data_IF_629683290179
#
_entry.id   IF_629683290179
#
_cell.length_a   1.000
_cell.length_b   1.000
_cell.length_c   1.000
_cell.angle_alpha   90.00
_cell.angle_beta   90.00
_cell.angle_gamma   90.00
#
_symmetry.space_group_name_H-M   'P 1'
#
loop_
_entity.id
_entity.type
_entity.pdbx_description
1 polymer ?
#
# COMPACT_ATOMS: atom_id res chain seq x y z
N UNK A 1 -7.73 12.14 2.39
CA UNK A 1 -7.34 11.44 0.77
C UNK A 1 -9.25 11.19 0.50
N UNK A 2 -10.44 10.23 1.83
CA UNK A 2 -11.00 9.61 1.46
C UNK A 2 -12.03 10.68 0.71
N UNK A 3 -11.84 12.15 1.50
CA UNK A 3 -13.32 12.97 1.17
C UNK A 3 -13.19 13.70 -0.20
N UNK A 4 -11.57 13.60 -1.07
CA UNK A 4 -11.02 14.16 -2.27
C UNK A 4 -11.47 13.26 -3.30
N UNK A 5 -12.23 12.36 -3.50
CA UNK A 5 -11.99 10.75 -3.85
C UNK A 5 -11.14 10.98 -5.09
N UNK A 6 -10.16 10.89 -4.84
CA UNK A 6 -8.70 10.83 -5.98
C UNK A 6 -8.63 9.54 -6.95
N UNK A 7 -8.72 9.59 -8.13
CA UNK A 7 -8.11 8.72 -8.97
C UNK A 7 -7.12 7.45 -8.86
N UNK A 8 -5.92 8.88 -7.88
CA UNK A 8 -4.63 8.02 -7.50
C UNK A 8 -4.37 8.33 -6.18
N UNK A 9 -3.81 6.76 -5.33
CA UNK A 9 -3.66 6.83 -4.25
C UNK A 9 -2.12 6.71 -4.12
N UNK A 10 -1.32 7.75 -3.00
CA UNK A 10 -0.10 7.27 -2.82
C UNK A 10 0.12 6.79 -1.14
N UNK A 11 0.04 6.23 -0.66
CA UNK A 11 0.46 5.46 0.59
C UNK A 11 1.74 5.41 0.96
N UNK A 12 2.08 5.69 1.99
CA UNK A 12 3.15 5.29 2.90
C UNK A 12 3.03 4.44 4.14
N UNK A 13 3.37 3.42 3.84
CA UNK A 13 2.72 2.79 5.38
C UNK A 13 3.86 3.09 6.76
N UNK A 14 3.18 4.08 7.09
CA UNK A 14 3.71 4.07 8.61
C UNK A 14 2.72 3.62 10.25
N UNK A 15 2.79 2.45 9.80
CA UNK A 15 1.95 2.04 10.24
C UNK A 15 2.67 0.98 11.81
N UNK A 16 4.27 1.22 11.63
CA UNK A 16 4.66 0.53 13.05
C UNK A 16 4.71 0.56 13.91
N UNK A 17 3.83 1.23 14.32
CA UNK A 17 3.39 2.18 15.90
C UNK A 17 2.12 1.18 16.73
N UNK A 18 1.64 0.45 15.91
CA UNK A 18 0.15 0.09 16.37
C UNK A 18 0.31 -1.39 16.61
N UNK A 19 -0.58 -1.66 17.30
CA UNK A 19 -0.88 -2.96 17.56
C UNK A 19 -1.08 -4.14 16.76
N UNK A 20 -1.18 -5.04 16.43
CA UNK A 20 -1.62 -6.31 15.67
C UNK A 20 -3.89 -6.28 15.18
N UNK A 21 -4.36 -5.89 16.46
CA UNK A 21 -5.42 -5.40 16.28
C UNK A 21 -5.86 -4.03 15.56
N UNK A 22 -4.74 -3.24 15.69
CA UNK A 22 -5.46 -2.14 15.44
C UNK A 22 -5.18 -1.73 13.67
N UNK A 23 -3.43 -2.37 13.60
CA UNK A 23 -2.69 -2.67 12.61
C UNK A 23 -4.44 -3.75 11.85
N UNK A 24 -4.88 -4.16 11.80
CA UNK A 24 -5.97 -5.47 11.16
C UNK A 24 -6.96 -4.25 10.66
N UNK A 25 -7.78 -3.81 11.51
CA UNK A 25 -8.57 -2.42 11.25
C UNK A 25 -8.40 -1.72 10.26
N UNK A 26 -6.60 -0.55 10.41
CA UNK A 26 -6.27 0.26 9.72
C UNK A 26 -6.14 -0.42 7.71
N UNK A 27 -5.78 -1.57 7.84
CA UNK A 27 -5.64 -2.71 6.73
C UNK A 27 -7.02 -2.36 6.16
N UNK A 28 -8.03 -3.37 6.81
CA UNK A 28 -8.99 -3.38 6.20
C UNK A 28 -10.19 -2.19 5.70
N UNK A 29 -9.47 -0.87 6.49
CA UNK A 29 -10.03 0.34 6.03
C UNK A 29 -9.21 0.88 4.46
N UNK A 30 -8.06 0.51 4.32
CA UNK A 30 -7.20 0.60 3.65
C UNK A 30 -7.41 0.52 2.23
N UNK A 31 -8.02 -1.71 2.21
CA UNK A 31 -8.16 -2.33 1.06
C UNK A 31 -9.58 -1.52 0.74
N UNK A 32 -10.51 -0.98 1.30
CA UNK A 32 -11.76 -0.82 0.93
C UNK A 32 -11.50 1.17 0.46
N UNK A 33 -10.50 1.25 0.49
CA UNK A 33 -10.46 2.92 -0.04
C UNK A 33 -9.83 2.57 -1.19
N UNK A 34 -9.10 1.31 -1.53
CA UNK A 34 -8.10 1.16 -2.71
C UNK A 34 -8.68 0.59 -3.61
N UNK A 35 -9.53 -0.47 -3.41
CA UNK A 35 -11.08 -0.66 -4.31
C UNK A 35 -11.32 0.18 -6.02
N UNK A 36 -11.44 -0.25 -6.86
CA UNK A 36 -11.37 0.85 -7.77
C UNK A 36 -10.75 2.22 -8.45
N UNK A 37 -9.74 1.95 -7.86
CA UNK A 37 -8.46 3.35 -7.54
C UNK A 37 -7.12 2.77 -8.13
N UNK A 38 -6.26 3.64 -8.68
CA UNK A 38 -4.94 3.55 -9.11
C UNK A 38 -3.53 3.48 -7.67
N UNK A 39 -3.46 2.73 -6.72
CA UNK A 39 -2.88 2.78 -5.79
C UNK A 39 -1.43 2.39 -5.72
N UNK A 40 -0.44 3.46 -5.60
CA UNK A 40 0.58 3.12 -4.91
C UNK A 40 0.97 3.01 -3.71
N UNK A 41 1.97 2.09 -3.19
CA UNK A 41 2.00 1.68 -2.14
C UNK A 41 3.64 1.90 -1.83
N UNK A 42 4.16 2.19 -0.96
CA UNK A 42 5.56 2.07 -0.33
C UNK A 42 5.24 0.40 1.05
N UNK A 43 5.50 -0.28 0.47
CA UNK A 43 4.90 -1.78 1.31
C UNK A 43 6.13 -2.35 2.46
N UNK A 44 6.17 -2.40 3.56
CA UNK A 44 6.67 -2.77 4.50
C UNK A 44 6.21 -4.04 5.18
N UNK A 45 4.88 -4.36 4.21
CA UNK A 45 4.45 -5.41 4.98
C UNK A 45 4.25 -7.03 3.56
N UNK A 46 4.45 -8.18 3.99
CA UNK A 46 4.40 -9.16 3.55
C UNK A 46 2.96 -9.19 2.74
N UNK A 47 1.61 -8.65 3.85
CA UNK A 47 0.43 -8.69 3.29
C UNK A 47 0.13 -7.77 1.90
N UNK A 48 0.70 -6.49 2.19
CA UNK A 48 0.51 -5.48 1.32
C UNK A 48 1.18 -5.93 -0.31
N UNK A 49 2.21 -6.23 -0.22
CA UNK A 49 3.38 -7.06 -0.89
C UNK A 49 2.45 -8.26 -2.12
N UNK A 50 1.66 -9.24 -1.44
CA UNK A 50 1.12 -10.23 -1.98
C UNK A 50 -0.31 -10.08 -2.34
N UNK A 51 -0.47 -8.59 -2.33
CA UNK A 51 -2.60 -8.25 -2.55
C UNK A 51 -2.07 -7.54 -3.75
N UNK A 52 -0.68 -7.19 -4.04
CA UNK A 52 -0.35 -5.97 -4.77
C UNK A 52 -0.31 -7.08 -6.65
N UNK A 53 -0.63 -6.14 -7.45
CA UNK A 53 -1.36 -5.92 -8.88
C UNK A 53 0.06 -6.23 -9.61
N UNK A 54 1.13 -5.49 -9.47
CA UNK A 54 2.65 -5.11 -9.92
C UNK A 54 3.34 -4.56 -8.50
N UNK A 55 4.75 -5.55 -8.21
CA UNK A 55 6.03 -4.99 -7.37
C UNK A 55 6.94 -4.44 -7.69
N UNK A 56 7.34 -3.22 -7.78
CA UNK A 56 8.35 -2.69 -8.23
C UNK A 56 9.56 -2.71 -7.00
N UNK A 57 10.74 -3.07 -7.06
CA UNK A 57 12.15 -3.27 -6.26
C UNK A 57 12.39 -1.97 -6.30
N UNK A 58 12.73 -1.19 -5.97
CA UNK A 58 14.09 0.11 -6.03
C UNK A 58 15.33 0.07 -4.41
N UNK A 59 16.48 -0.01 -5.82
CA UNK A 59 17.77 -0.06 -5.32
C UNK A 59 18.40 1.11 -5.70
N UNK A 60 18.81 2.24 -4.88
CA UNK A 60 19.95 3.07 -5.12
C UNK A 60 19.57 3.98 -6.22
N UNK A 61 17.81 4.08 -6.22
CA UNK A 61 16.82 5.60 -6.89
C UNK A 61 16.75 5.01 -8.16
N UNK A 62 16.67 3.50 -8.66
CA UNK A 62 16.51 2.98 -10.06
C UNK A 62 15.62 1.52 -9.08
N UNK A 63 14.87 1.04 -10.40
CA UNK A 63 14.10 0.06 -10.61
C UNK A 63 14.55 -1.16 -11.03
N UNK A 64 15.07 -1.99 -9.92
CA UNK A 64 15.81 -3.05 -10.71
C UNK A 64 14.90 -4.54 -10.53
N UNK A 65 14.09 -4.73 -10.10
CA UNK A 65 13.21 -5.68 -10.45
C UNK A 65 11.53 -5.25 -10.76
N UNK A 66 10.73 -6.11 -11.48
CA UNK A 66 9.14 -5.64 -11.68
C UNK A 66 8.53 -6.92 -11.79
N UNK A 67 7.84 -7.22 -11.56
CA UNK A 67 6.82 -8.37 -11.43
C UNK A 67 5.50 -8.52 -10.69
N UNK A 68 5.29 -9.31 -10.42
CA UNK A 68 3.78 -9.88 -9.48
C UNK A 68 4.63 -10.83 -7.88
#
# INVERSE_FOLDING_TARGET
AIVKDPKVLLLDEATSALDAESERVVQDALDRVMVNRTTIVVAHRLSMIKNAGVIAVVKNGVIVEKGK
#
